data_IF_143040465374
#
_entry.id   IF_143040465374
#
_cell.length_a   1.000
_cell.length_b   1.000
_cell.length_c   1.000
_cell.angle_alpha   90.00
_cell.angle_beta   90.00
_cell.angle_gamma   90.00
#
_symmetry.space_group_name_H-M   'P 1'
#
loop_
_entity.id
_entity.type
_entity.pdbx_description
1 polymer ?
#
# COMPACT_ATOMS: atom_id res chain seq x y z
N UNK A 1 14.66 2.18 -5.15
CA UNK A 1 13.83 2.59 -3.57
C UNK A 1 12.82 1.84 -3.41
N UNK A 2 12.86 0.88 -2.68
CA UNK A 2 11.42 0.09 -2.29
C UNK A 2 11.02 0.81 -0.85
N UNK A 3 9.72 0.76 -0.53
CA UNK A 3 9.36 0.85 0.94
C UNK A 3 9.55 -0.43 1.17
N UNK A 4 9.44 -0.64 3.05
CA UNK A 4 9.12 -1.71 3.68
C UNK A 4 8.17 -2.26 3.73
N UNK A 5 8.05 -2.90 2.95
CA UNK A 5 6.53 -4.07 3.53
C UNK A 5 6.76 -5.06 4.57
N UNK A 6 5.35 -4.48 5.59
CA UNK A 6 5.07 -5.28 6.85
C UNK A 6 4.77 -6.73 6.58
N UNK A 7 5.32 -7.97 7.50
CA UNK A 7 3.99 -9.02 8.15
C UNK A 7 3.49 -9.15 9.23
N UNK A 8 2.74 -9.24 9.61
CA UNK A 8 1.69 -9.28 10.96
C UNK A 8 1.33 -10.92 10.75
N UNK A 9 1.66 -11.55 11.98
CA UNK A 9 1.35 -12.99 12.11
C UNK A 9 0.67 -13.22 13.75
N UNK A 10 -0.78 -13.54 13.32
CA UNK A 10 -1.35 -14.18 14.06
C UNK A 10 -1.43 -15.53 14.50
N UNK A 11 -2.34 -16.37 14.92
CA UNK A 11 -2.57 -17.65 15.57
C UNK A 11 -3.95 -18.02 14.14
N UNK A 12 -4.85 -17.02 14.01
CA UNK A 12 -5.69 -17.51 13.09
C UNK A 12 -5.07 -17.17 11.71
N UNK A 13 -5.21 -16.07 11.87
CA UNK A 13 -5.12 -14.69 10.01
C UNK A 13 -3.50 -14.13 10.18
N UNK A 14 -3.07 -13.79 9.17
CA UNK A 14 -1.73 -13.11 8.64
C UNK A 14 -1.86 -11.61 7.87
N UNK A 15 -1.68 -10.82 8.16
CA UNK A 15 -1.63 -9.00 7.96
C UNK A 15 -0.33 -8.87 6.92
N UNK A 16 -0.73 -8.14 5.67
CA UNK A 16 0.32 -7.37 5.21
C UNK A 16 0.18 -6.09 5.22
N UNK A 17 1.54 -5.49 5.95
CA UNK A 17 1.21 -4.14 5.64
C UNK A 17 2.04 -3.15 4.16
N UNK A 18 1.58 -2.50 3.74
CA UNK A 18 1.46 -2.02 2.23
C UNK A 18 2.04 -3.05 1.90
N UNK A 19 1.36 -2.22 -0.01
CA UNK A 19 1.09 -3.35 -1.19
C UNK A 19 2.73 -3.26 -2.31
N UNK A 20 3.49 -2.34 -1.55
CA UNK A 20 4.60 -2.01 -1.99
C UNK A 20 4.61 -1.36 -4.08
N UNK A 21 5.44 -1.49 -4.64
CA UNK A 21 5.45 -0.05 -5.82
C UNK A 21 5.07 -1.10 -7.31
N UNK A 22 5.33 -2.21 -7.43
CA UNK A 22 4.84 -3.32 -8.39
C UNK A 22 4.88 -4.83 -8.10
N UNK A 23 4.61 -5.33 -9.18
CA UNK A 23 4.28 -6.63 -9.14
C UNK A 23 5.31 -7.41 -8.85
N UNK A 24 6.54 -6.87 -9.03
CA UNK A 24 8.11 -7.48 -9.07
C UNK A 24 8.47 -7.67 -7.49
N UNK A 25 8.08 -6.12 -6.74
CA UNK A 25 7.70 -6.13 -5.86
C UNK A 25 7.37 -7.06 -4.29
N UNK A 26 6.06 -6.92 -5.59
CA UNK A 26 5.29 -7.86 -4.08
C UNK A 26 5.83 -9.69 -4.30
N UNK A 27 5.60 -10.04 -5.72
CA UNK A 27 6.30 -11.34 -5.44
C UNK A 27 7.52 -11.70 -5.01
N UNK A 28 8.76 -10.56 -4.97
CA UNK A 28 10.06 -10.57 -4.39
C UNK A 28 9.57 -10.35 -2.32
N UNK A 29 8.56 -9.80 -2.27
CA UNK A 29 8.13 -10.06 -0.83
C UNK A 29 7.52 -11.12 -0.52
N UNK A 30 6.19 -11.57 -1.34
CA UNK A 30 5.55 -12.67 -1.09
C UNK A 30 6.97 -14.26 -1.20
N UNK A 31 7.85 -14.44 -1.87
CA UNK A 31 9.02 -14.71 -1.88
C UNK A 31 9.65 -14.97 -0.44
N UNK A 32 10.05 -13.85 0.08
CA UNK A 32 10.84 -13.92 1.44
C UNK A 32 9.82 -14.42 2.43
N UNK A 33 8.29 -13.99 2.63
CA UNK A 33 8.06 -14.62 3.71
C UNK A 33 7.81 -16.15 3.95
N UNK A 34 7.23 -16.76 2.30
CA UNK A 34 7.77 -18.00 1.99
C UNK A 34 8.77 -18.81 2.41
N UNK A 35 9.88 -17.96 1.97
CA UNK A 35 11.13 -18.58 2.59
C UNK A 35 11.73 -18.56 4.25
N UNK A 36 11.14 -17.56 4.66
CA UNK A 36 11.24 -17.80 6.12
C UNK A 36 9.92 -18.60 6.90
N UNK A 37 9.43 -19.25 5.88
CA UNK A 37 8.90 -20.25 6.42
C UNK A 37 7.16 -20.01 6.66
N UNK A 38 6.95 -18.84 6.23
CA UNK A 38 5.19 -18.24 6.65
C UNK A 38 4.58 -18.43 5.71
N UNK A 39 2.77 -18.62 5.93
CA UNK A 39 2.38 -18.77 4.78
C UNK A 39 1.60 -17.00 4.15
N UNK A 40 1.48 -17.42 2.74
CA UNK A 40 1.25 -15.98 2.74
C UNK A 40 0.07 -15.30 3.25
N UNK A 41 -0.20 -13.97 3.32
CA UNK A 41 -0.86 -13.11 4.09
C UNK A 41 -2.75 -13.35 3.67
N UNK A 42 -3.30 -13.24 4.84
CA UNK A 42 -5.00 -13.65 4.40
C UNK A 42 -5.04 -12.12 4.25
N UNK A 43 -5.19 -10.62 4.65
CA UNK A 43 -5.55 -9.59 4.01
C UNK A 43 -3.96 -8.99 3.68
N UNK A 44 -4.39 -7.30 3.17
CA UNK A 44 -3.32 -6.40 3.19
C UNK A 44 -3.74 -5.33 3.66
N UNK A 45 -2.89 -4.50 4.38
CA UNK A 45 -3.61 -3.03 4.81
C UNK A 45 -2.98 -1.78 3.89
N UNK A 46 -3.31 -0.68 3.03
CA UNK A 46 -2.47 -0.03 2.47
C UNK A 46 -2.48 1.53 3.75
N UNK A 47 -1.21 2.12 3.97
CA UNK A 47 -0.82 2.60 5.26
C UNK A 47 -1.81 4.11 4.72
N UNK A 48 -1.14 4.32 3.20
CA UNK A 48 -1.67 5.60 2.12
C UNK A 48 -1.73 4.83 0.92
N UNK A 49 -2.45 6.24 0.07
CA UNK A 49 -2.25 6.39 -1.53
C UNK A 49 -1.11 6.34 -2.69
N UNK A 50 -0.02 6.87 -1.91
CA UNK A 50 1.26 6.71 -2.32
C UNK A 50 1.77 5.72 -3.83
N UNK A 51 1.77 5.89 -4.98
CA UNK A 51 2.02 4.82 -5.81
C UNK A 51 3.01 3.66 -5.39
N UNK A 52 4.06 4.12 -4.62
CA UNK A 52 4.98 3.09 -4.19
C UNK A 52 4.84 2.08 -2.72
N UNK A 53 3.85 2.27 -2.33
CA UNK A 53 2.76 1.63 -1.38
C UNK A 53 1.52 0.78 -1.93
N UNK A 54 0.96 1.47 -2.76
CA UNK A 54 -0.35 0.82 -3.35
C UNK A 54 -0.67 0.05 -4.54
N UNK A 55 0.45 0.30 -5.84
CA UNK A 55 0.68 0.04 -7.15
C UNK A 55 0.91 -1.75 -7.30
N UNK A 56 1.80 -1.82 -6.46
CA UNK A 56 1.68 -3.76 -6.24
C UNK A 56 0.38 -4.23 -6.34
N UNK A 57 -0.83 -3.43 -5.77
CA UNK A 57 -1.86 -4.24 -5.15
C UNK A 57 -2.53 -5.20 -6.21
N UNK A 58 -2.81 -4.67 -7.28
CA UNK A 58 -3.23 -5.38 -8.15
C UNK A 58 -2.93 -6.95 -8.73
N UNK A 59 -1.84 -7.34 -8.23
CA UNK A 59 -1.23 -8.49 -8.30
C UNK A 59 -1.19 -9.28 -6.80
N UNK A 60 -2.17 -8.69 -6.00
CA UNK A 60 -2.11 -9.81 -4.75
C UNK A 60 -3.56 -10.10 -4.76
N UNK A 61 -3.90 -11.62 -4.76
CA UNK A 61 -4.98 -12.00 -4.48
C UNK A 61 -6.27 -12.07 -3.67
N UNK A 62 -5.59 -11.45 -2.31
CA UNK A 62 -6.14 -11.61 -1.09
C UNK A 62 -6.79 -10.13 -1.23
N UNK A 63 -7.78 -10.10 0.32
CA UNK A 63 -8.85 -9.08 0.08
C UNK A 63 -7.21 -7.67 1.24
N UNK A 64 -7.99 -6.68 0.82
CA UNK A 64 -7.22 -5.53 0.72
C UNK A 64 -8.35 -4.52 1.55
N UNK A 65 -7.40 -3.57 2.77
CA UNK A 65 -8.24 -2.75 4.03
C UNK A 65 -7.07 -1.14 3.91
N UNK A 66 -8.25 -0.38 3.58
CA UNK A 66 -7.88 1.45 2.93
C UNK A 66 -8.63 2.18 4.14
N UNK A 67 -8.06 3.69 4.74
CA UNK A 67 -8.90 4.54 5.13
C UNK A 67 -9.91 4.66 3.86
N UNK A 68 -11.09 5.64 3.91
CA UNK A 68 -11.92 5.83 2.55
C UNK A 68 -11.27 6.68 2.34
N UNK A 69 -10.51 7.28 2.74
CA UNK A 69 -9.41 8.64 1.75
C UNK A 69 -8.51 8.03 0.58
N UNK A 70 -8.11 7.26 1.13
CA UNK A 70 -6.95 6.29 0.56
C UNK A 70 -7.82 6.13 -0.64
N UNK A 71 -8.65 5.01 -1.09
CA UNK A 71 -9.65 4.44 -1.88
C UNK A 71 -10.38 5.98 -2.13
N UNK A 72 -10.53 6.73 -2.27
CA UNK A 72 -11.11 8.23 -2.58
C UNK A 72 -9.74 8.45 -4.27
N UNK A 73 -8.62 8.27 -3.36
CA UNK A 73 -7.76 8.81 -4.08
C UNK A 73 -6.88 7.74 -5.06
N UNK A 74 -7.21 6.51 -4.45
CA UNK A 74 -7.32 5.31 -5.23
C UNK A 74 -8.16 5.69 -6.50
N UNK A 75 -9.02 6.13 -6.53
CA UNK A 75 -10.15 6.01 -7.83
C UNK A 75 -9.68 7.35 -8.49
N UNK A 76 -9.24 8.35 -8.32
CA UNK A 76 -8.77 9.34 -9.10
C UNK A 76 -7.64 8.54 -9.86
N UNK A 77 -6.79 8.11 -8.86
CA UNK A 77 -5.64 7.77 -10.00
C UNK A 77 -5.54 6.29 -10.85
N UNK A 78 -6.59 5.54 -10.73
CA UNK A 78 -7.45 4.64 -11.35
C UNK A 78 -8.28 5.11 -12.52
N UNK A 79 -8.46 6.33 -12.84
CA UNK A 79 -8.68 6.96 -14.03
C UNK A 79 -7.67 7.50 -14.95
N UNK A 80 -6.28 7.24 -14.61
CA UNK A 80 -5.31 8.29 -15.24
C UNK A 80 -4.76 7.53 -16.24
N UNK A 81 -4.43 7.44 -17.35
CA UNK A 81 -4.03 6.92 -18.16
C UNK A 81 -2.07 7.38 -17.86
N UNK A 82 -1.64 6.36 -18.51
CA UNK A 82 -0.15 5.52 -17.90
C UNK A 82 0.88 5.25 -19.10
N UNK A 83 -0.04 5.59 -20.69
CA UNK A 83 1.69 5.95 -21.56
C UNK A 83 2.66 7.38 -21.41
N UNK A 84 3.64 7.25 -21.99
CA UNK A 84 4.61 8.16 -22.02
C UNK A 84 4.61 9.11 -21.93
N UNK A 85 3.20 10.15 -22.69
CA UNK A 85 2.95 11.32 -22.88
C UNK A 85 2.13 11.89 -21.70
N UNK A 86 0.93 10.92 -21.28
CA UNK A 86 -0.40 10.77 -20.19
C UNK A 86 0.95 10.86 -18.77
N UNK A 87 1.99 10.07 -18.80
CA UNK A 87 2.70 10.75 -17.71
C UNK A 87 3.36 11.48 -17.24
N UNK A 88 3.89 12.39 -18.32
CA UNK A 88 4.88 13.34 -18.72
C UNK A 88 3.44 14.38 -18.71
N UNK A 89 2.31 14.48 -18.92
CA UNK A 89 1.22 15.76 -18.64
C UNK A 89 0.65 14.87 -17.19
N UNK A 90 0.90 14.13 -16.31
CA UNK A 90 0.49 14.21 -15.44
C UNK A 90 1.34 14.92 -14.36
N UNK A 91 2.71 14.51 -14.80
CA UNK A 91 3.68 15.75 -13.84
C UNK A 91 3.37 17.30 -14.43
N UNK A 92 3.49 17.57 -15.40
CA UNK A 92 3.33 18.64 -15.45
C UNK A 92 1.92 19.38 -15.19
N UNK A 93 0.79 18.73 -14.50
CA UNK A 93 -0.14 19.47 -13.97
C UNK A 93 0.03 18.85 -12.25
N UNK A 94 1.12 18.71 -11.85
CA UNK A 94 0.84 18.12 -10.62
C UNK A 94 0.58 17.21 -9.99
N UNK A 95 0.00 16.43 -10.43
CA UNK A 95 -0.80 15.30 -9.98
C UNK A 95 0.17 14.47 -9.59
N UNK A 96 1.19 13.60 -10.76
CA UNK A 96 2.22 13.24 -10.26
C UNK A 96 3.78 13.65 -9.85
N UNK A 97 3.96 13.74 -8.78
CA UNK A 97 4.84 14.38 -8.18
C UNK A 97 6.74 14.16 -9.37
N UNK A 98 7.09 15.38 -10.00
CA UNK A 98 8.39 15.29 -10.80
C UNK A 98 9.27 14.42 -10.63
N UNK A 99 9.59 14.19 -9.24
CA UNK A 99 10.51 12.86 -8.58
C UNK A 99 9.94 11.65 -8.86
N UNK A 100 8.63 11.50 -8.69
CA UNK A 100 8.40 9.71 -9.16
C UNK A 100 8.31 9.43 -10.44
N UNK A 101 8.13 10.28 -11.23
CA UNK A 101 7.95 9.42 -12.51
C UNK A 101 9.13 8.80 -13.38
N UNK A 102 10.66 9.44 -12.69
CA UNK A 102 11.46 8.45 -13.10
C UNK A 102 11.38 7.29 -12.47
N UNK A 103 11.24 6.98 -11.62
CA UNK A 103 10.81 6.01 -10.70
C UNK A 103 9.61 4.96 -10.99
N UNK A 104 9.00 5.18 -11.17
CA UNK A 104 7.86 4.57 -11.61
C UNK A 104 7.88 3.47 -13.12
N UNK A 105 8.30 4.73 -14.36
CA UNK A 105 9.20 4.37 -15.08
C UNK A 105 10.57 3.05 -15.38
N UNK A 106 10.73 3.27 -14.21
CA UNK A 106 12.04 2.06 -13.40
C UNK A 106 11.64 1.02 -13.35
N UNK A 107 10.13 1.02 -12.53
CA UNK A 107 9.43 -0.13 -12.23
C UNK A 107 8.19 -0.88 -13.07
N UNK A 108 7.74 0.15 -13.95
CA UNK A 108 7.18 -0.05 -15.05
C UNK A 108 7.64 0.33 -16.66
N UNK A 109 8.68 -0.43 -17.12
CA UNK A 109 9.38 -0.31 -18.07
C UNK A 109 7.95 -0.24 -19.32
N UNK A 110 7.40 -0.76 -19.42
CA UNK A 110 5.72 -0.38 -20.49
C UNK A 110 4.92 0.42 -19.00
N UNK A 111 4.67 1.56 -18.85
CA UNK A 111 3.45 2.16 -18.12
C UNK A 111 1.86 2.02 -18.49
N UNK A 112 1.79 1.37 -19.82
CA UNK A 112 0.57 1.23 -20.38
C UNK A 112 0.11 0.08 -19.74
N UNK A 113 0.73 -1.07 -18.25
CA UNK A 113 0.68 -1.98 -17.69
C UNK A 113 0.31 -1.60 -16.13
N UNK A 114 0.72 -0.82 -15.85
CA UNK A 114 0.11 0.26 -15.03
C UNK A 114 -1.54 -0.26 -14.35
N UNK A 115 -1.65 -1.17 -13.59
CA UNK A 115 -2.76 -1.07 -12.97
C UNK A 115 -3.39 -1.21 -11.23
N UNK A 116 -3.94 0.01 -11.29
CA UNK A 116 -4.62 0.83 -10.44
C UNK A 116 -5.61 -0.09 -9.73
N UNK A 117 -5.40 -1.29 -8.23
CA UNK A 117 -6.46 -1.59 -7.73
C UNK A 117 -7.03 -0.84 -6.53
N UNK A 118 -8.48 -1.12 -6.73
CA UNK A 118 -9.33 -0.33 -5.18
C UNK A 118 -8.99 -1.52 -4.37
N UNK A 119 -9.01 -1.28 -3.03
CA UNK A 119 -8.79 -1.57 -1.20
C UNK A 119 -10.70 -2.50 -2.06
N UNK A 120 -10.80 -3.48 -1.11
CA UNK A 120 -12.09 -3.93 -1.00
C UNK A 120 -13.08 -3.91 0.05
N UNK A 121 -12.27 -3.84 1.79
CA UNK A 121 -13.01 -3.18 2.43
C UNK A 121 -12.22 -1.67 2.97
N UNK A 122 -13.54 -0.66 3.43
CA UNK A 122 -12.81 0.48 3.68
C UNK A 122 -13.57 0.48 5.14
N UNK A 123 -12.37 1.75 5.89
CA UNK A 123 -12.99 2.29 7.14
C UNK A 123 -12.58 3.62 7.10
N UNK A 124 -13.07 4.56 7.95
CA UNK A 124 -13.55 6.13 8.13
C UNK A 124 -12.60 6.52 9.09
N UNK A 125 -12.24 5.86 10.67
CA UNK A 125 -11.52 6.62 11.28
C UNK A 125 -10.61 5.23 12.11
N UNK A 126 -10.88 4.62 12.07
CA UNK A 126 -9.79 3.13 12.69
C UNK A 126 -10.83 2.08 12.42
N UNK A 127 -10.05 0.43 12.42
CA UNK A 127 -10.70 -1.01 12.34
C UNK A 127 -9.57 -1.77 12.98
N UNK A 128 -10.59 -2.25 13.80
CA UNK A 128 -9.79 -3.19 14.53
C UNK A 128 -9.67 -4.59 13.62
N UNK A 129 -8.57 -5.32 13.84
CA UNK A 129 -8.27 -6.43 12.82
C UNK A 129 -8.07 -7.62 14.32
N UNK A 130 -8.42 -8.57 14.61
CA UNK A 130 -8.27 -9.62 15.88
C UNK A 130 -7.49 -10.56 15.01
N UNK A 131 -6.25 -11.04 14.56
CA UNK A 131 -5.30 -11.92 14.33
C UNK A 131 -5.07 -13.16 14.83
N UNK A 132 -6.17 -13.24 16.32
CA UNK A 132 -5.62 -14.62 17.17
C UNK A 132 -5.28 -14.17 18.26
N UNK A 133 -4.07 -14.06 18.76
CA UNK A 133 -3.37 -13.75 20.05
C UNK A 133 -2.85 -12.55 19.39
N UNK A 134 -2.71 -11.86 18.40
CA UNK A 134 -2.56 -10.49 17.84
C UNK A 134 -3.90 -9.38 17.50
N UNK A 135 -3.79 -8.07 17.95
CA UNK A 135 -4.81 -7.66 17.60
C UNK A 135 -3.59 -6.22 17.10
N UNK A 136 -4.65 -5.78 15.61
CA UNK A 136 -4.02 -4.70 14.58
C UNK A 136 -5.24 -3.71 14.85
N UNK A 137 -4.93 -2.20 15.24
CA UNK A 137 -5.78 -1.50 15.01
C UNK A 137 -5.44 -0.77 13.90
N UNK A 138 -5.70 -0.29 13.09
CA UNK A 138 -5.74 0.42 11.82
C UNK A 138 -5.94 1.99 12.23
N UNK A 139 -5.65 2.76 11.98
CA UNK A 139 -6.23 4.25 12.37
C UNK A 139 -5.83 5.34 11.51
N UNK A 140 -6.61 5.97 11.18
CA UNK A 140 -6.78 7.26 9.95
C UNK A 140 -5.44 8.03 11.32
N UNK A 141 -4.63 9.08 11.11
CA UNK A 141 -3.83 10.13 11.69
C UNK A 141 -3.90 11.22 10.39
N UNK A 142 -3.47 12.20 11.21
CA UNK A 142 -3.28 13.76 10.37
C UNK A 142 -1.00 13.37 10.38
N UNK A 143 -0.75 13.68 8.86
CA UNK A 143 0.24 13.74 8.32
C UNK A 143 0.50 14.86 7.41
N UNK A 144 1.77 15.13 7.41
CA UNK A 144 2.21 16.01 6.42
C UNK A 144 2.69 15.85 4.92
N UNK A 145 2.51 14.10 4.90
CA UNK A 145 3.25 13.81 3.85
C UNK A 145 1.84 13.38 2.76
N UNK A 146 0.75 12.51 3.95
CA UNK A 146 -0.24 12.24 3.18
C UNK A 146 -1.63 12.42 3.91
N UNK A 147 -2.51 13.20 3.57
CA UNK A 147 -3.85 13.52 4.16
C UNK A 147 -4.78 12.26 4.30
N UNK A 148 -4.12 11.50 3.91
CA UNK A 148 -4.74 9.92 3.98
C UNK A 148 -4.36 8.38 4.91
N UNK A 149 -3.32 9.41 5.43
CA UNK A 149 -2.32 8.46 6.13
C UNK A 149 -2.79 7.47 7.36
N UNK A 150 -2.96 6.55 7.01
CA UNK A 150 -3.10 5.15 8.30
C UNK A 150 -2.31 4.73 9.05
N UNK A 151 -2.02 4.42 10.28
CA UNK A 151 -0.99 4.08 11.26
C UNK A 151 -1.47 2.04 11.27
N UNK A 152 -0.67 1.44 11.12
CA UNK A 152 -0.94 -0.12 12.22
C UNK A 152 -0.64 -0.03 12.98
N UNK A 153 -1.09 -0.38 13.87
CA UNK A 153 -0.64 -0.51 15.67
C UNK A 153 -1.06 -2.18 15.76
N UNK A 154 0.28 -2.50 16.33
CA UNK A 154 -0.04 -3.85 16.86
C UNK A 154 0.46 -4.01 18.69
N UNK A 155 -0.73 -4.52 19.08
CA UNK A 155 -1.02 -3.99 20.64
C UNK A 155 0.11 -5.00 21.63
N UNK A 156 -0.22 -6.02 21.29
CA UNK A 156 0.48 -6.97 22.01
C UNK A 156 2.14 -6.81 21.92
N UNK A 157 2.64 -6.37 20.52
CA UNK A 157 3.84 -6.40 20.79
C UNK A 157 4.30 -5.06 20.95
N UNK A 158 3.44 -4.08 21.27
CA UNK A 158 3.64 -2.10 20.80
C UNK A 158 4.49 -1.72 19.77
N UNK A 159 4.23 -2.31 19.10
CA UNK A 159 4.73 -1.77 17.39
C UNK A 159 3.98 -1.28 16.75
N UNK A 160 4.15 -0.31 15.95
CA UNK A 160 3.68 0.45 15.08
C UNK A 160 4.05 0.64 13.27
N UNK A 161 3.34 0.11 12.55
CA UNK A 161 3.97 0.70 11.30
C UNK A 161 3.18 2.09 10.71
N UNK A 162 4.15 3.16 10.47
CA UNK A 162 3.90 4.73 10.35
C UNK A 162 3.30 4.68 8.82
N UNK A 163 3.71 3.38 8.09
CA UNK A 163 4.38 3.95 6.70
C UNK A 163 5.03 5.41 6.37
N UNK A 164 4.27 6.32 5.95
CA UNK A 164 5.05 7.54 5.37
C UNK A 164 5.05 8.74 6.15
N UNK A 165 4.21 8.16 7.73
CA UNK A 165 3.37 9.00 8.34
C UNK A 165 4.75 10.49 9.45
N UNK A 166 5.71 10.12 9.31
CA UNK A 166 7.23 11.06 9.73
C UNK A 166 7.68 11.51 8.96
N UNK A 167 8.24 11.26 6.98
CA UNK A 167 8.44 11.39 6.13
C UNK A 167 8.38 12.71 5.93
N UNK A 168 9.38 13.73 5.75
CA UNK A 168 9.05 14.88 4.94
C UNK A 168 9.94 15.27 3.84
#
# INVERSE_FOLDING_TARGET
DRPVLGYIRGDRFSLMVDAGNSPEHVQAYLAAVEESGFCQPDFVALTHSHWDHCFGLASLPMPSIAGVQTRQSLEMVSRLQWTPDALAENVRKGIVPQLCAPRIQLHFPDPESIRVALPTMVFSESMTLDLGNCTCELRHVTSAHARDTVIVWVKEEQMVFLGDAVYQ
#
